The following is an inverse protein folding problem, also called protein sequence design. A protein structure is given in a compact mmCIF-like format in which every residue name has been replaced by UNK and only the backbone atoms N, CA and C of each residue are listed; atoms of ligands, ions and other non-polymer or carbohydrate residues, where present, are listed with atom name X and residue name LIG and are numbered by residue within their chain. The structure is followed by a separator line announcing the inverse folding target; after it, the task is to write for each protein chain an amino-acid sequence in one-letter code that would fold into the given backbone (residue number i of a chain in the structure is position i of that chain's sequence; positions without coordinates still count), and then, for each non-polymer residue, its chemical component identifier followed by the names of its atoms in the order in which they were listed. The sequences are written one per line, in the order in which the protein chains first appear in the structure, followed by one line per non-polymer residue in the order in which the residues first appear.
data_IF_124207455535
#
_entry.id   IF_124207455535
#
_cell.length_a   1.000
_cell.length_b   1.000
_cell.length_c   1.000
_cell.angle_alpha   90.00
_cell.angle_beta   90.00
_cell.angle_gamma   90.00
#
_symmetry.space_group_name_H-M   'P 1'
#
loop_
_entity.id
_entity.type
_entity.pdbx_description
1 polymer ?
#
# COMPACT_ATOMS: atom_id res chain seq x y z
N UNK A 1 0.85 -41.24 -7.88
CA UNK A 1 0.17 -40.53 -8.76
C UNK A 1 -0.97 -39.79 -7.90
N UNK A 2 -0.60 -38.47 -7.03
CA UNK A 2 -1.44 -37.55 -6.63
C UNK A 2 -2.29 -36.78 -8.09
N UNK A 3 -3.37 -37.01 -7.94
CA UNK A 3 -4.32 -36.54 -8.93
C UNK A 3 -5.13 -35.63 -7.88
N UNK A 4 -4.72 -34.27 -7.99
CA UNK A 4 -5.43 -33.32 -7.05
C UNK A 4 -6.84 -33.56 -7.57
N UNK A 5 -7.53 -33.36 -6.39
CA UNK A 5 -8.75 -33.87 -6.34
C UNK A 5 -9.63 -32.29 -6.10
N UNK A 6 -10.14 -31.80 -7.68
CA UNK A 6 -11.27 -30.82 -7.62
C UNK A 6 -11.86 -30.57 -8.80
N UNK A 7 -11.07 -31.38 -10.10
CA UNK A 7 -11.74 -30.59 -11.20
C UNK A 7 -12.42 -32.10 -12.18
N UNK A 8 -13.23 -31.78 -12.63
CA UNK A 8 -14.22 -32.69 -13.65
C UNK A 8 -13.34 -33.00 -14.83
N UNK A 9 -12.79 -34.27 -15.32
CA UNK A 9 -12.46 -34.37 -16.20
C UNK A 9 -12.85 -34.91 -17.33
N UNK A 10 -14.11 -34.82 -17.53
CA UNK A 10 -15.13 -35.31 -18.59
C UNK A 10 -14.95 -33.94 -19.57
N UNK A 11 -14.97 -34.63 -20.60
CA UNK A 11 -14.46 -34.17 -22.16
C UNK A 11 -12.52 -33.38 -21.96
N UNK A 12 -12.05 -33.88 -20.96
CA UNK A 12 -10.63 -33.66 -21.14
C UNK A 12 -10.03 -33.82 -22.33
N UNK A 13 -8.99 -33.08 -22.70
CA UNK A 13 -8.66 -33.11 -24.48
C UNK A 13 -6.84 -32.81 -24.59
N UNK A 14 -6.82 -32.76 -23.27
CA UNK A 14 -5.00 -32.16 -23.29
C UNK A 14 -4.67 -32.56 -22.12
N UNK A 15 -3.64 -33.58 -21.66
CA UNK A 15 -2.28 -33.69 -20.50
C UNK A 15 -1.71 -32.84 -20.29
N UNK A 16 -1.42 -31.61 -18.82
CA UNK A 16 -0.16 -31.26 -18.63
C UNK A 16 1.03 -31.96 -17.81
N UNK A 17 1.64 -31.73 -18.01
CA UNK A 17 3.36 -32.82 -17.60
C UNK A 17 3.79 -31.83 -16.58
N UNK A 18 3.96 -31.57 -15.24
CA UNK A 18 5.12 -31.43 -14.25
C UNK A 18 5.94 -32.10 -13.85
N UNK A 19 7.24 -32.25 -13.92
CA UNK A 19 8.00 -33.38 -12.96
C UNK A 19 7.03 -34.74 -12.68
N UNK A 20 6.72 -34.94 -11.38
CA UNK A 20 5.66 -36.01 -11.27
C UNK A 20 4.24 -35.76 -11.02
N UNK A 21 3.72 -34.62 -11.70
CA UNK A 21 2.60 -34.20 -11.74
C UNK A 21 1.75 -34.49 -12.75
N UNK A 22 0.90 -34.46 -13.42
CA UNK A 22 0.26 -34.37 -14.50
C UNK A 22 -1.32 -34.06 -14.22
N UNK A 23 -1.93 -33.19 -15.13
CA UNK A 23 -3.61 -32.24 -14.79
C UNK A 23 -4.34 -33.03 -16.46
N UNK A 24 -4.82 -33.59 -16.56
CA UNK A 24 -6.04 -33.73 -17.30
C UNK A 24 -6.79 -32.29 -17.18
N UNK A 25 -6.76 -31.77 -18.94
CA UNK A 25 -7.43 -30.52 -18.57
C UNK A 25 -8.24 -30.01 -20.07
N UNK A 26 -8.96 -29.08 -20.55
CA UNK A 26 -9.19 -28.92 -21.43
C UNK A 26 -8.99 -27.71 -22.20
N UNK A 27 -8.13 -28.06 -23.60
CA UNK A 27 -7.17 -27.20 -23.94
C UNK A 27 -7.74 -26.14 -24.46
N UNK A 28 -9.42 -26.07 -24.97
CA UNK A 28 -10.03 -24.88 -25.27
C UNK A 28 -10.43 -23.46 -24.46
N UNK A 29 -10.05 -24.06 -23.06
CA UNK A 29 -10.11 -23.80 -21.55
C UNK A 29 -8.49 -22.62 -21.56
N UNK A 30 -7.91 -23.50 -21.39
CA UNK A 30 -6.50 -23.06 -20.93
C UNK A 30 -5.63 -22.77 -22.38
N UNK A 31 -5.40 -23.19 -23.22
CA UNK A 31 -4.93 -22.28 -24.49
C UNK A 31 -5.05 -20.98 -24.83
N UNK A 32 -6.32 -20.63 -24.93
CA UNK A 32 -7.00 -19.31 -25.29
C UNK A 32 -6.67 -18.11 -24.16
N UNK A 33 -5.99 -18.67 -22.85
CA UNK A 33 -5.82 -18.07 -21.91
C UNK A 33 -4.12 -17.63 -21.54
N UNK A 34 -3.62 -18.74 -21.84
CA UNK A 34 -2.14 -18.72 -21.38
C UNK A 34 -1.25 -19.56 -22.72
N UNK A 35 -0.67 -18.48 -23.40
CA UNK A 35 0.42 -18.73 -24.42
C UNK A 35 1.16 -19.63 -24.15
N UNK A 36 1.64 -19.95 -22.51
CA UNK A 36 2.42 -21.26 -22.52
C UNK A 36 1.80 -22.73 -22.64
N UNK A 37 0.11 -22.88 -22.89
CA UNK A 37 0.07 -24.15 -23.22
C UNK A 37 -0.59 -24.37 -24.50
N UNK A 38 -0.78 -22.72 -25.18
CA UNK A 38 -0.87 -22.91 -26.20
C UNK A 38 0.39 -23.32 -27.55
N UNK A 39 1.38 -22.98 -27.02
CA UNK A 39 2.49 -23.04 -27.91
C UNK A 39 3.13 -24.14 -27.68
N UNK A 40 2.97 -24.82 -26.38
CA UNK A 40 3.42 -25.99 -26.22
C UNK A 40 2.30 -27.26 -27.00
N UNK A 41 1.01 -26.52 -27.24
CA UNK A 41 0.13 -27.72 -28.21
C UNK A 41 0.53 -28.16 -29.50
N UNK A 42 0.58 -29.10 -29.87
CA UNK A 42 0.48 -29.64 -30.86
C UNK A 42 -0.49 -30.27 -31.11
N UNK A 43 -1.13 -30.21 -32.04
CA UNK A 43 -2.83 -31.02 -32.55
C UNK A 43 -1.96 -32.12 -33.36
N UNK A 44 -0.90 -32.62 -33.66
CA UNK A 44 -0.81 -33.72 -34.08
C UNK A 44 -0.35 -34.57 -33.03
N UNK A 45 -0.07 -34.20 -32.55
CA UNK A 45 0.66 -35.43 -31.02
C UNK A 45 -0.33 -35.84 -30.67
N UNK A 46 -0.03 -37.39 -30.89
CA UNK A 46 -1.06 -38.58 -30.40
C UNK A 46 -1.63 -38.61 -29.19
N UNK A 47 -0.73 -38.10 -28.28
CA UNK A 47 -0.61 -38.14 -26.76
C UNK A 47 -1.63 -37.06 -25.90
N UNK A 48 -1.69 -35.72 -27.07
CA UNK A 48 -1.98 -34.91 -26.59
C UNK A 48 -1.35 -34.35 -25.48
N UNK A 49 -0.17 -34.46 -25.25
CA UNK A 49 0.80 -33.84 -23.64
C UNK A 49 1.54 -32.48 -24.17
N UNK A 50 1.33 -31.44 -23.17
CA UNK A 50 2.30 -30.75 -23.01
C UNK A 50 3.27 -30.63 -21.54
N UNK A 51 4.49 -31.16 -22.09
CA UNK A 51 5.46 -31.16 -21.02
C UNK A 51 6.09 -29.64 -20.75
N UNK A 52 5.43 -29.48 -19.17
CA UNK A 52 6.07 -28.39 -19.03
C UNK A 52 7.57 -28.41 -17.52
N UNK A 53 7.95 -29.86 -17.76
CA UNK A 53 8.64 -30.13 -15.81
C UNK A 53 9.87 -29.32 -16.21
N UNK A 54 9.91 -28.41 -16.65
CA UNK A 54 11.34 -27.33 -16.45
C UNK A 54 10.85 -25.89 -15.79
N UNK A 55 9.45 -26.52 -15.50
CA UNK A 55 8.84 -25.34 -14.79
C UNK A 55 8.87 -25.83 -13.26
N UNK A 56 8.29 -24.72 -12.00
CA UNK A 56 8.06 -25.41 -10.66
C UNK A 56 6.23 -25.48 -10.63
N UNK A 57 6.23 -27.01 -10.29
CA UNK A 57 5.02 -27.68 -10.38
C UNK A 57 3.72 -26.73 -9.60
N UNK A 58 4.05 -26.35 -8.83
CA UNK A 58 3.40 -25.50 -7.80
C UNK A 58 2.93 -23.92 -8.20
N UNK A 59 3.34 -23.94 -9.59
CA UNK A 59 3.12 -22.52 -10.11
C UNK A 59 2.53 -23.18 -11.18
N UNK A 60 3.08 -24.05 -11.79
CA UNK A 60 1.97 -24.93 -13.17
C UNK A 60 0.35 -24.59 -12.65
N UNK A 61 0.24 -25.87 -11.30
CA UNK A 61 -0.72 -26.02 -10.28
C UNK A 61 -1.26 -24.53 -10.52
N UNK A 62 -0.62 -23.86 -9.28
CA UNK A 62 -1.58 -22.60 -9.37
C UNK A 62 -1.95 -22.22 -10.95
N UNK A 63 -1.71 -22.02 -11.59
CA UNK A 63 -1.67 -21.15 -13.11
C UNK A 63 -3.12 -22.02 -13.62
N UNK A 64 -2.94 -23.33 -13.29
CA UNK A 64 -4.20 -24.61 -13.90
C UNK A 64 -5.21 -23.80 -13.22
N UNK A 65 -5.23 -23.96 -11.81
CA UNK A 65 -6.30 -23.31 -10.58
C UNK A 65 -6.75 -22.21 -11.42
N UNK A 66 -6.38 -21.19 -11.29
CA UNK A 66 -6.32 -19.49 -11.39
C UNK A 66 -7.43 -19.74 -12.85
N UNK A 67 -7.12 -20.39 -14.15
CA UNK A 67 -7.49 -20.40 -15.50
C UNK A 67 -9.13 -20.55 -15.05
N UNK A 68 -9.00 -21.94 -14.45
CA UNK A 68 -10.76 -22.15 -14.17
C UNK A 68 -11.23 -21.53 -13.52
N UNK A 69 -10.69 -21.19 -12.14
CA UNK A 69 -11.56 -20.63 -11.20
C UNK A 69 -11.33 -18.65 -11.01
N UNK A 70 -10.43 -18.58 -11.87
CA UNK A 70 -10.23 -17.07 -11.25
C UNK A 70 -9.24 -16.58 -10.31
N UNK A 71 -8.96 -17.80 -9.39
CA UNK A 71 -7.97 -18.11 -8.14
C UNK A 71 -7.43 -19.18 -8.07
N UNK A 72 -6.51 -19.03 -7.56
CA UNK A 72 -5.84 -20.18 -6.51
C UNK A 72 -5.58 -20.22 -5.21
N UNK A 73 -5.44 -21.42 -4.72
CA UNK A 73 -5.17 -21.52 -3.08
C UNK A 73 -3.51 -22.00 -3.17
N UNK A 74 -3.48 -20.99 -2.62
CA UNK A 74 -1.43 -21.35 -2.10
C UNK A 74 -1.84 -22.64 -1.15
N UNK A 75 -1.50 -23.90 -1.09
CA UNK A 75 -2.01 -24.94 -1.01
C UNK A 75 -1.94 -25.01 0.71
N UNK A 76 -3.19 -25.65 1.24
CA UNK A 76 -3.52 -25.70 2.66
C UNK A 76 -2.24 -26.90 3.75
N UNK A 77 -0.88 -26.30 2.89
CA UNK A 77 0.42 -27.00 3.78
C UNK A 77 0.19 -25.40 4.57
N UNK A 78 0.32 -25.83 6.16
CA UNK A 78 0.58 -24.98 7.26
C UNK A 78 2.01 -24.04 7.59
N UNK A 79 2.45 -24.13 6.21
CA UNK A 79 3.78 -23.11 6.34
C UNK A 79 3.32 -22.09 5.45
N UNK A 80 3.24 -20.87 6.28
CA UNK A 80 3.67 -19.68 6.30
C UNK A 80 4.64 -18.77 4.99
N UNK A 81 4.55 -19.99 3.59
CA UNK A 81 5.59 -19.26 2.30
C UNK A 81 4.25 -19.26 1.31
N UNK A 82 3.39 -18.27 1.57
CA UNK A 82 2.58 -17.78 0.93
C UNK A 82 2.96 -16.53 -0.35
N UNK A 83 4.52 -15.91 0.50
CA UNK A 83 4.95 -14.96 -0.24
C UNK A 83 5.67 -15.27 -1.99
N UNK A 84 6.77 -16.15 -1.53
CA UNK A 84 7.23 -17.23 -2.50
C UNK A 84 6.32 -17.86 -3.68
N UNK A 85 5.63 -18.76 -3.37
CA UNK A 85 4.68 -19.12 -4.42
C UNK A 85 3.94 -17.88 -4.92
N UNK A 86 3.29 -17.02 -4.52
CA UNK A 86 2.97 -15.84 -5.44
C UNK A 86 3.72 -14.75 -6.23
N UNK A 87 5.47 -14.69 -5.23
CA UNK A 87 6.39 -14.23 -6.48
C UNK A 87 6.41 -15.06 -8.06
N UNK A 88 7.14 -16.58 -7.63
CA UNK A 88 6.79 -17.41 -8.61
C UNK A 88 5.93 -16.75 -9.98
N UNK A 89 4.68 -17.15 -9.19
CA UNK A 89 3.38 -17.31 -9.76
C UNK A 89 3.53 -15.55 -10.78
N UNK A 90 3.83 -14.77 -9.89
CA UNK A 90 3.62 -13.32 -10.88
C UNK A 90 4.95 -13.47 -12.04
N UNK A 91 6.11 -13.74 -11.57
CA UNK A 91 7.21 -14.16 -12.42
C UNK A 91 6.41 -14.99 -13.77
N UNK A 92 5.66 -15.85 -13.49
CA UNK A 92 6.12 -16.77 -14.41
C UNK A 92 4.57 -16.27 -15.72
N UNK A 93 3.34 -15.87 -14.95
CA UNK A 93 2.58 -14.99 -15.52
C UNK A 93 3.27 -13.72 -16.21
N UNK A 94 4.27 -12.96 -15.62
CA UNK A 94 4.59 -11.95 -16.47
C UNK A 94 5.28 -12.86 -17.84
N UNK A 95 6.05 -13.26 -17.78
CA UNK A 95 6.88 -14.52 -18.62
C UNK A 95 5.74 -14.73 -19.88
N UNK A 96 4.59 -15.49 -19.33
CA UNK A 96 4.15 -16.06 -20.52
C UNK A 96 2.61 -14.92 -20.66
N UNK A 97 2.74 -13.70 -20.54
CA UNK A 97 1.96 -12.54 -20.35
C UNK A 97 0.48 -13.12 -20.36
N UNK A 98 -0.15 -13.43 -19.13
CA UNK A 98 -1.01 -14.11 -18.59
C UNK A 98 -1.67 -12.76 -17.55
N UNK A 99 -2.04 -11.91 -18.32
CA UNK A 99 -2.57 -10.63 -17.51
C UNK A 99 -2.95 -10.67 -16.56
N UNK A 100 -4.15 -11.21 -16.66
CA UNK A 100 -5.19 -11.53 -15.57
C UNK A 100 -4.38 -12.33 -13.93
N UNK A 101 -3.77 -13.31 -13.90
CA UNK A 101 -2.68 -13.96 -13.08
C UNK A 101 -1.82 -13.22 -12.67
N UNK A 102 -1.27 -11.82 -13.37
CA UNK A 102 -0.85 -11.07 -13.31
C UNK A 102 -0.91 -10.32 -12.07
N UNK A 103 -1.91 -10.03 -12.61
CA UNK A 103 -3.00 -8.57 -11.23
C UNK A 103 -3.14 -9.46 -10.30
N UNK A 104 -3.71 -10.79 -10.70
CA UNK A 104 -4.36 -11.18 -8.97
C UNK A 104 -2.94 -11.94 -8.42
N UNK A 105 -1.74 -12.50 -8.76
CA UNK A 105 -1.15 -12.89 -7.88
C UNK A 105 0.21 -11.29 -7.77
N UNK A 106 -0.33 -10.24 -7.96
CA UNK A 106 0.52 -9.00 -7.86
C UNK A 106 -0.22 -8.46 -6.05
N UNK A 107 -1.78 -8.51 -6.35
CA UNK A 107 -2.80 -8.00 -5.43
C UNK A 107 -2.49 -9.01 -4.58
N UNK A 108 -1.98 -10.22 -4.40
CA UNK A 108 -2.09 -11.41 -3.26
C UNK A 108 -0.60 -11.38 -2.58
N UNK A 109 0.34 -10.68 -3.64
CA UNK A 109 2.18 -10.77 -3.02
C UNK A 109 2.27 -9.50 -2.16
N UNK A 110 1.55 -8.27 -2.86
CA UNK A 110 1.77 -7.24 -1.55
C UNK A 110 0.77 -7.37 -0.78
N UNK A 111 0.03 -8.04 -0.58
CA UNK A 111 -0.93 -8.35 0.66
C UNK A 111 0.02 -8.73 1.45
N UNK A 112 0.26 -10.14 1.31
CA UNK A 112 1.40 -11.39 1.77
C UNK A 112 2.54 -10.42 2.13
N UNK A 113 3.00 -9.77 1.26
CA UNK A 113 4.28 -8.89 1.74
C UNK A 113 4.00 -7.90 2.97
N UNK A 114 2.75 -7.18 3.05
CA UNK A 114 2.54 -6.24 4.03
C UNK A 114 2.10 -7.35 5.47
N UNK A 115 2.08 -8.16 5.49
CA UNK A 115 1.89 -9.06 6.23
C UNK A 115 2.98 -9.78 7.23
N UNK A 116 3.81 -10.45 6.32
CA UNK A 116 4.90 -11.46 6.14
C UNK A 116 6.45 -10.35 6.23
N UNK A 117 6.52 -9.58 6.16
CA UNK A 117 7.76 -8.49 6.23
C UNK A 117 9.05 -9.10 7.03
N UNK A 118 8.44 -9.64 8.03
CA UNK A 118 9.33 -9.93 9.39
C UNK A 118 10.04 -11.16 9.33
N UNK A 119 9.48 -11.84 8.30
CA UNK A 119 9.85 -13.61 8.13
C UNK A 119 11.35 -13.64 7.84
N UNK A 120 12.25 -14.80 7.31
CA UNK A 120 12.85 -14.81 6.15
C UNK A 120 12.53 -15.11 4.69
N UNK A 121 11.45 -15.88 4.64
CA UNK A 121 10.89 -15.99 3.29
C UNK A 121 10.48 -14.75 2.69
N UNK A 122 10.47 -13.29 3.13
CA UNK A 122 10.70 -12.27 2.44
C UNK A 122 11.93 -11.93 1.89
N UNK A 123 13.11 -12.11 3.09
CA UNK A 123 14.62 -11.60 2.28
C UNK A 123 14.53 -12.70 1.17
N UNK A 124 14.41 -14.05 1.44
CA UNK A 124 14.76 -15.05 0.59
C UNK A 124 13.93 -14.52 -1.04
N UNK A 125 12.60 -14.39 -0.77
CA UNK A 125 11.75 -13.55 -1.95
C UNK A 125 12.88 -12.30 -3.03
N UNK A 126 13.32 -11.42 -1.85
CA UNK A 126 13.97 -10.63 -2.21
C UNK A 126 15.35 -10.91 -3.28
N UNK A 127 15.84 -11.97 -2.39
CA UNK A 127 17.28 -12.32 -2.68
C UNK A 127 16.44 -12.80 -4.76
N UNK A 128 15.80 -13.81 -4.36
CA UNK A 128 15.19 -14.44 -6.07
C UNK A 128 14.65 -13.27 -6.75
N UNK A 129 14.26 -12.34 -6.43
CA UNK A 129 13.70 -11.32 -7.39
C UNK A 129 14.71 -10.70 -8.06
N UNK A 130 16.10 -10.19 -7.42
CA UNK A 130 16.76 -9.57 -7.40
C UNK A 130 18.63 -10.06 -8.23
N UNK A 131 18.13 -11.31 -8.19
CA UNK A 131 19.12 -12.36 -8.61
C UNK A 131 18.66 -12.48 -9.87
N UNK A 132 17.67 -12.40 -10.33
CA UNK A 132 16.75 -12.98 -11.83
C UNK A 132 17.10 -11.95 -12.63
N UNK A 133 17.83 -11.76 -13.29
CA UNK A 133 18.20 -11.07 -14.94
C UNK A 133 17.11 -10.48 -15.80
N UNK A 134 15.75 -10.75 -15.59
CA UNK A 134 15.23 -10.36 -16.83
C UNK A 134 14.11 -9.06 -16.07
N UNK A 135 14.05 -8.01 -16.87
CA UNK A 135 13.63 -6.39 -17.19
C UNK A 135 11.65 -6.39 -16.15
N UNK A 136 11.50 -7.64 -17.02
CA UNK A 136 9.77 -8.08 -16.80
C UNK A 136 9.83 -8.07 -14.80
N UNK A 137 10.42 -8.36 -14.44
CA UNK A 137 10.54 -8.06 -12.76
C UNK A 137 10.63 -6.74 -12.56
N UNK A 138 10.31 -5.62 -12.76
CA UNK A 138 10.26 -4.10 -12.32
C UNK A 138 8.79 -3.79 -11.64
N UNK A 139 7.56 -4.36 -11.91
CA UNK A 139 7.07 -4.09 -10.51
C UNK A 139 6.93 -4.98 -9.47
N UNK A 140 7.52 -6.23 -9.99
CA UNK A 140 7.27 -6.84 -8.78
C UNK A 140 8.52 -6.79 -7.56
N UNK A 141 9.77 -6.43 -8.39
CA UNK A 141 10.99 -5.60 -7.68
C UNK A 141 10.71 -4.29 -6.73
N UNK A 142 9.53 -3.37 -7.71
CA UNK A 142 9.29 -2.27 -6.62
C UNK A 142 8.06 -2.42 -5.82
N UNK A 143 7.18 -3.40 -5.40
CA UNK A 143 6.82 -3.55 -4.57
C UNK A 143 7.45 -4.19 -3.41
N UNK A 144 7.99 -4.87 -3.49
CA UNK A 144 8.92 -5.88 -2.78
C UNK A 144 10.15 -4.25 -2.08
N UNK A 145 10.86 -3.91 -2.65
CA UNK A 145 11.04 -2.61 -2.55
C UNK A 145 10.69 -1.66 -1.50
N UNK A 146 9.30 -1.49 -2.08
CA UNK A 146 8.44 -0.28 -1.23
C UNK A 146 8.17 -1.09 0.20
N UNK A 147 7.49 -1.90 0.41
CA UNK A 147 7.86 -3.06 1.82
C UNK A 147 9.06 -2.72 2.96
N UNK A 148 10.06 -2.99 1.76
CA UNK A 148 11.15 -2.87 2.69
C UNK A 148 11.37 -1.50 2.90
N UNK A 149 11.30 -0.55 2.18
CA UNK A 149 11.53 0.79 2.75
C UNK A 149 10.79 1.32 3.89
N UNK A 150 9.65 0.69 3.66
CA UNK A 150 8.31 1.20 5.21
C UNK A 150 9.17 0.62 6.28
N UNK A 151 9.37 -0.53 5.93
CA UNK A 151 10.05 -1.46 7.29
C UNK A 151 11.82 -1.07 7.55
N UNK A 152 12.31 -0.13 6.98
CA UNK A 152 13.78 0.17 6.45
C UNK A 152 14.32 0.38 8.11
N UNK A 153 13.71 0.89 8.87
CA UNK A 153 14.22 0.77 9.83
C UNK A 153 14.26 -0.20 11.21
N UNK A 154 13.27 -0.74 11.17
CA UNK A 154 13.47 -1.76 11.88
C UNK A 154 14.12 -3.17 11.15
N UNK A 155 14.14 -3.83 9.95
CA UNK A 155 14.86 -4.37 9.14
C UNK A 155 16.68 -3.71 9.62
N UNK A 156 16.98 -2.72 9.28
CA UNK A 156 18.72 -2.65 9.81
C UNK A 156 18.95 -2.39 10.89
N UNK A 157 18.08 -1.87 12.07
CA UNK A 157 17.85 -1.66 13.31
C UNK A 157 18.51 -2.68 13.97
N UNK A 158 18.00 -4.15 13.65
CA UNK A 158 18.37 -5.14 14.58
C UNK A 158 19.10 -6.15 13.16
N UNK A 159 20.28 -6.16 13.40
CA UNK A 159 20.89 -7.10 12.63
C UNK A 159 21.06 -8.22 12.59
N UNK A 160 21.09 -9.60 13.81
CA UNK A 160 20.97 -10.29 14.55
C UNK A 160 19.80 -10.99 14.28
N UNK A 161 18.78 -9.94 14.37
CA UNK A 161 16.83 -10.78 14.01
C UNK A 161 16.54 -10.41 12.47
N UNK A 162 17.32 -10.18 11.91
CA UNK A 162 17.01 -9.84 10.68
C UNK A 162 18.00 -10.78 9.43
N UNK A 163 18.99 -11.46 9.76
CA UNK A 163 20.35 -11.65 9.10
C UNK A 163 20.11 -11.95 7.89
N UNK A 164 19.01 -12.94 7.82
CA UNK A 164 19.02 -13.28 6.47
C UNK A 164 18.53 -11.88 5.23
N UNK A 165 18.07 -11.04 5.77
CA UNK A 165 17.74 -9.88 4.97
C UNK A 165 19.29 -9.03 5.09
N UNK A 166 19.74 -8.78 5.93
CA UNK A 166 21.31 -8.51 5.75
C UNK A 166 22.36 -9.14 4.62
N UNK A 167 22.19 -10.46 4.52
CA UNK A 167 22.88 -11.33 3.77
C UNK A 167 22.29 -10.69 2.30
N UNK A 168 21.14 -10.61 2.27
CA UNK A 168 20.43 -10.42 0.99
C UNK A 168 20.84 -8.76 0.47
N UNK A 169 20.71 -7.89 1.46
CA UNK A 169 21.39 -6.52 1.09
C UNK A 169 23.00 -6.85 0.83
N UNK A 170 23.85 -7.61 1.57
CA UNK A 170 25.02 -7.53 1.35
C UNK A 170 25.29 -8.51 0.07
N UNK A 171 25.15 -9.14 -0.88
CA UNK A 171 24.24 -9.65 -2.04
C UNK A 171 23.87 -9.17 -3.20
N UNK A 172 23.39 -7.89 -2.87
CA UNK A 172 22.41 -7.21 -4.27
C UNK A 172 22.75 -5.45 -3.30
N UNK A 173 23.70 -4.71 -4.34
CA UNK A 173 24.41 -3.40 -3.70
C UNK A 173 23.22 -2.01 -4.39
N UNK A 174 22.71 -2.69 -5.37
CA UNK A 174 21.42 -1.88 -5.98
C UNK A 174 20.28 -1.94 -4.65
N UNK A 175 19.49 -2.94 -4.45
CA UNK A 175 18.66 -2.86 -3.16
C UNK A 175 19.26 -2.14 -2.26
N UNK A 176 20.49 -2.58 -1.80
CA UNK A 176 21.08 -1.55 -0.52
C UNK A 176 20.90 0.18 -0.29
N UNK A 177 21.47 0.18 -1.68
CA UNK A 177 21.31 1.47 -2.52
C UNK A 177 19.90 2.44 -2.41
N UNK A 178 19.11 1.59 -2.80
CA UNK A 178 17.51 2.49 -2.56
C UNK A 178 17.32 2.45 -1.28
N UNK A 179 17.04 1.60 -0.73
CA UNK A 179 17.40 1.97 1.15
C UNK A 179 18.52 2.83 2.03
N UNK A 180 19.29 3.05 1.49
CA UNK A 180 20.18 3.89 1.92
C UNK A 180 19.66 5.10 1.52
N UNK A 181 19.17 5.97 0.38
CA UNK A 181 18.72 6.67 0.25
C UNK A 181 17.38 6.90 0.35
N UNK A 182 16.55 6.11 0.71
CA UNK A 182 14.85 6.47 1.25
C UNK A 182 15.41 6.65 2.42
N UNK A 183 15.94 6.09 3.04
CA UNK A 183 16.30 6.87 4.98
C UNK A 183 16.99 8.09 4.99
N UNK A 184 17.30 8.32 3.70
CA UNK A 184 18.71 9.45 3.94
C UNK A 184 17.70 10.88 3.73
N UNK A 185 16.87 10.11 2.76
CA UNK A 185 15.63 11.20 2.40
C UNK A 185 14.47 11.45 3.55
N UNK A 186 14.06 10.43 4.11
CA UNK A 186 13.26 10.13 5.79
C UNK A 186 13.61 10.95 6.41
N UNK A 187 14.97 11.28 6.58
CA UNK A 187 15.95 11.51 8.29
C UNK A 187 15.50 13.10 7.64
N UNK A 188 16.29 13.66 6.10
CA UNK A 188 16.09 14.83 5.91
C UNK A 188 14.65 15.80 6.07
N UNK A 189 13.70 15.06 5.58
CA UNK A 189 12.48 15.55 5.81
C UNK A 189 11.71 15.31 7.35
N UNK A 190 12.21 14.83 7.92
CA UNK A 190 12.45 15.22 9.64
C UNK A 190 12.91 15.74 10.00
N UNK A 191 14.47 16.44 9.98
CA UNK A 191 15.06 17.48 10.07
C UNK A 191 14.71 18.34 10.03
N UNK A 192 13.93 18.99 8.53
CA UNK A 192 13.52 20.32 7.85
C UNK A 192 12.06 20.54 8.93
N UNK A 193 11.14 19.17 9.15
CA UNK A 193 10.38 19.28 10.18
C UNK A 193 10.42 20.41 11.35
N UNK A 194 11.41 19.61 11.96
CA UNK A 194 11.69 20.36 13.06
C UNK A 194 12.75 21.43 13.22
N UNK A 195 13.37 21.68 12.09
CA UNK A 195 14.13 23.34 12.02
C UNK A 195 13.08 24.36 11.27
N UNK A 196 11.92 23.80 10.79
CA UNK A 196 10.47 25.00 10.58
C UNK A 196 9.76 25.25 11.88
N UNK A 197 9.69 23.87 12.85
CA UNK A 197 8.82 24.04 14.17
C UNK A 197 9.76 24.97 15.15
N UNK A 198 11.30 24.95 14.69
CA UNK A 198 12.48 25.95 15.91
C UNK A 198 12.19 27.13 15.11
N UNK A 199 12.08 27.39 14.14
CA UNK A 199 12.08 28.59 13.30
C UNK A 199 11.25 29.42 13.63
N UNK A 200 9.43 29.07 13.86
CA UNK A 200 8.85 29.88 14.76
C UNK A 200 8.96 29.92 16.16
N UNK A 201 9.93 29.07 16.89
CA UNK A 201 10.56 29.57 18.30
C UNK A 201 11.58 30.73 18.23
N UNK A 202 11.93 31.05 17.19
CA UNK A 202 13.50 32.17 17.14
C UNK A 202 12.97 33.45 16.75
N UNK A 203 11.92 33.77 16.20
CA UNK A 203 12.04 35.34 15.97
C UNK A 203 12.12 36.13 17.59
N UNK A 204 12.95 37.02 17.78
CA UNK A 204 13.09 37.51 19.32
C UNK A 204 11.87 38.76 18.94
N UNK A 205 10.26 38.20 19.88
CA UNK A 205 9.69 38.93 19.48
C UNK A 205 9.68 40.80 19.54
N UNK A 206 10.39 41.23 18.22
CA UNK A 206 10.44 42.94 18.51
C UNK A 206 9.20 43.45 18.31
N UNK A 207 8.17 43.90 19.07
CA UNK A 207 6.91 44.63 19.41
C UNK A 207 7.20 45.85 18.46
N UNK A 208 6.58 45.81 17.14
CA UNK A 208 6.61 46.67 16.20
C UNK A 208 5.16 47.31 16.04
N UNK A 209 4.37 46.83 17.20
CA UNK A 209 2.81 47.69 17.29
C UNK A 209 2.83 48.40 18.61
N UNK A 210 2.45 49.44 18.71
CA UNK A 210 1.99 50.78 19.57
C UNK A 210 1.18 49.71 20.42
N UNK A 211 1.29 49.48 21.61
CA UNK A 211 -0.15 48.89 22.82
C UNK A 211 -1.22 49.31 21.83
N UNK A 212 -2.17 48.56 21.51
CA UNK A 212 -3.77 49.31 21.09
C UNK A 212 -4.24 49.67 22.19
N UNK A 213 -4.45 51.33 22.29
CA UNK A 213 -5.73 52.07 22.72
C UNK A 213 -6.77 51.11 23.20
N UNK A 214 -7.15 50.90 24.45
CA UNK A 214 -8.10 50.15 25.17
C UNK A 214 -9.45 50.91 24.37
N UNK A 215 -10.30 50.08 23.97
CA UNK A 215 -12.05 50.24 23.66
C UNK A 215 -12.02 50.13 21.91
N UNK A 216 -11.30 49.06 21.36
CA UNK A 216 -11.94 48.84 19.80
C UNK A 216 -13.12 48.00 20.04
N UNK A 217 -14.40 48.54 19.40
CA UNK A 217 -15.55 47.95 18.83
C UNK A 217 -15.41 46.63 18.17
N UNK A 218 -15.70 45.27 18.56
CA UNK A 218 -15.57 44.22 17.55
C UNK A 218 -17.02 44.06 16.83
N UNK A 219 -16.74 43.27 15.70
CA UNK A 219 -18.12 43.21 15.08
C UNK A 219 -18.15 41.75 15.15
N UNK A 220 -19.59 40.89 16.07
CA UNK A 220 -19.77 39.49 15.98
C UNK A 220 -19.96 38.71 14.67
N UNK A 221 -19.99 37.95 13.81
CA UNK A 221 -19.75 36.92 12.67
C UNK A 221 -21.19 36.57 12.51
N UNK A 222 -21.85 36.47 13.48
CA UNK A 222 -23.24 35.62 13.97
C UNK A 222 -24.28 36.72 14.02
N UNK A 223 -23.92 37.54 14.61
CA UNK A 223 -25.07 38.75 14.72
C UNK A 223 -25.31 39.92 13.88
N UNK A 224 -23.59 40.26 13.40
CA UNK A 224 -22.66 41.40 12.59
C UNK A 224 -23.10 42.85 13.99
N UNK A 225 -23.48 42.56 15.07
CA UNK A 225 -23.66 43.19 15.97
C UNK A 225 -22.53 44.36 16.81
N UNK A 226 -21.82 45.30 17.05
CA UNK A 226 -20.41 45.80 17.70
C UNK A 226 -20.80 46.03 19.20
N UNK A 227 -19.59 45.05 19.82
CA UNK A 227 -19.31 44.54 20.95
C UNK A 227 -18.04 45.35 21.38
N UNK A 228 -18.12 45.65 22.53
CA UNK A 228 -16.96 46.38 23.06
C UNK A 228 -16.13 45.29 23.80
N UNK A 229 -15.00 44.93 23.88
CA UNK A 229 -14.15 43.88 24.30
C UNK A 229 -13.50 44.38 25.17
N UNK A 230 -14.33 43.81 26.59
CA UNK A 230 -13.57 44.17 27.74
C UNK A 230 -12.61 42.96 27.54
N UNK A 231 -10.93 43.74 28.36
CA UNK A 231 -10.21 42.67 28.16
C UNK A 231 -10.50 41.40 29.01
N UNK A 232 -9.90 39.97 28.88
CA UNK A 232 -9.87 39.38 29.97
C UNK A 232 -8.54 38.62 29.98
N UNK A 233 -8.10 38.47 31.20
CA UNK A 233 -6.85 38.20 31.51
C UNK A 233 -6.14 36.83 31.03
N UNK A 234 -6.95 36.63 29.73
CA UNK A 234 -6.45 35.16 29.21
C UNK A 234 -7.01 35.02 27.33
N UNK A 235 -6.81 36.76 27.44
CA UNK A 235 -6.35 36.54 25.78
C UNK A 235 -7.29 35.94 24.92
N UNK A 236 -8.41 36.05 25.34
CA UNK A 236 -9.89 35.54 24.63
C UNK A 236 -10.65 36.08 24.73
N UNK A 237 -11.48 37.00 23.79
CA UNK A 237 -12.64 37.87 24.07
C UNK A 237 -14.53 36.96 23.96
N UNK A 238 -14.91 37.38 24.67
CA UNK A 238 -16.39 36.11 24.38
C UNK A 238 -17.84 37.46 24.47
N UNK A 239 -18.44 36.71 23.51
CA UNK A 239 -19.60 37.74 23.04
C UNK A 239 -20.89 37.01 23.00
N UNK A 240 -21.65 37.49 23.78
CA UNK A 240 -23.07 36.63 23.91
C UNK A 240 -23.90 37.13 22.68
N UNK A 241 -24.19 36.23 22.01
CA UNK A 241 -24.89 37.03 20.92
C UNK A 241 -26.36 36.62 20.89
N UNK A 242 -27.60 37.00 20.95
CA UNK A 242 -28.80 36.89 20.86
C UNK A 242 -29.48 36.65 19.73
N UNK A 243 -29.53 35.90 19.16
CA UNK A 243 -29.77 35.67 17.41
C UNK A 243 -31.63 35.52 17.22
N UNK A 244 -32.44 35.84 18.83
CA UNK A 244 -33.88 35.65 18.52
C UNK A 244 -34.53 36.90 18.04
N UNK A 245 -34.20 37.92 17.50
CA UNK A 245 -34.46 39.60 16.97
C UNK A 245 -34.57 39.16 15.32
N UNK A 246 -33.86 38.36 14.51
CA UNK A 246 -34.05 38.12 13.13
C UNK A 246 -34.70 36.90 12.75
N UNK A 247 -36.11 36.44 12.98
CA UNK A 247 -37.22 35.52 12.54
C UNK A 247 -38.18 36.47 11.49
N UNK A 248 -37.74 36.39 10.60
CA UNK A 248 -38.15 37.08 9.16
C UNK A 248 -37.36 36.46 7.94
N UNK A 249 -36.85 36.03 7.97
CA UNK A 249 -37.58 35.27 6.34
C UNK A 249 -36.72 33.40 6.44
N UNK A 250 -37.69 32.51 6.13
CA UNK A 250 -36.99 31.27 6.30
C UNK A 250 -35.59 31.03 6.58
N UNK A 251 -35.19 30.46 6.68
CA UNK A 251 -34.43 28.79 6.82
C UNK A 251 -34.51 27.92 8.35
N UNK A 252 -35.32 27.25 8.83
CA UNK A 252 -35.11 26.28 9.72
C UNK A 252 -34.03 25.68 9.67
N UNK A 253 -33.25 26.04 10.98
CA UNK A 253 -32.63 25.66 11.88
C UNK A 253 -32.50 25.71 13.63
N UNK A 254 -32.55 24.60 14.17
CA UNK A 254 -32.93 24.57 16.07
C UNK A 254 -31.64 24.14 15.89
N UNK A 255 -31.58 25.97 17.25
CA UNK A 255 -29.94 26.09 17.92
C UNK A 255 -31.02 26.01 19.25
N UNK A 256 -29.89 26.02 20.52
CA UNK A 256 -30.05 26.45 21.60
C UNK A 256 -30.20 27.94 22.25
N UNK A 257 -30.12 28.23 23.28
CA UNK A 257 -30.36 30.00 23.31
C UNK A 257 -29.54 30.66 24.08
N UNK A 258 -28.35 29.82 23.51
CA UNK A 258 -26.86 30.95 24.05
C UNK A 258 -25.39 30.18 23.84
N UNK A 259 -25.30 30.91 22.38
CA UNK A 259 -23.62 29.89 21.96
C UNK A 259 -22.52 31.25 22.00
N UNK A 260 -21.63 31.07 23.00
CA UNK A 260 -20.82 32.15 23.14
C UNK A 260 -19.42 32.21 21.94
N UNK A 261 -19.28 33.46 20.89
CA UNK A 261 -18.87 33.61 20.27
C UNK A 261 -17.33 33.85 20.97
N UNK A 262 -16.18 33.18 20.65
CA UNK A 262 -14.81 33.10 21.08
C UNK A 262 -13.78 34.29 20.12
N UNK A 263 -13.07 35.10 20.08
CA UNK A 263 -12.18 35.79 19.37
C UNK A 263 -10.34 35.62 20.05
N UNK A 264 -9.78 35.09 18.82
CA UNK A 264 -8.19 35.36 19.87
C UNK A 264 -7.55 36.43 18.85
N UNK A 265 -7.09 37.15 19.92
CA UNK A 265 -6.13 38.03 19.43
C UNK A 265 -4.62 37.64 18.81
N UNK A 266 -3.90 37.03 17.77
CA UNK A 266 -2.74 36.89 17.84
C UNK A 266 -2.52 35.95 16.69
N UNK A 267 -2.36 35.60 15.22
CA UNK A 267 -1.80 35.26 14.25
C UNK A 267 -1.86 33.67 14.02
N UNK A 268 -2.81 33.34 13.63
CA UNK A 268 -3.44 31.55 12.58
C UNK A 268 -4.24 31.66 11.91
N UNK A 269 -4.31 31.32 10.47
CA UNK A 269 -5.37 31.28 9.37
C UNK A 269 -6.27 30.05 10.33
N UNK A 270 -7.61 30.78 9.90
CA UNK A 270 -8.51 30.00 10.27
C UNK A 270 -8.95 28.75 8.97
N UNK A 271 -8.94 27.74 9.41
CA UNK A 271 -9.62 26.69 8.95
C UNK A 271 -11.23 26.65 9.14
N UNK A 272 -11.92 26.62 8.18
CA UNK A 272 -13.32 26.04 8.20
C UNK A 272 -13.24 24.96 8.95
N UNK A 273 -14.59 24.55 9.82
CA UNK A 273 -14.24 23.18 10.39
C UNK A 273 -15.37 22.66 9.75
N UNK A 274 -16.19 22.93 8.66
CA UNK A 274 -17.45 21.93 7.73
C UNK A 274 -16.86 22.16 6.39
N UNK A 275 -15.50 20.97 5.86
CA UNK A 275 -15.61 20.83 4.29
C UNK A 275 -15.24 18.84 4.78
#
# INVERSE_FOLDING_TARGET
MAVAPSRDVRYADMIVVCGDRSWEVHSNFVCPRAAVFENAFDRNNPNMVVDLSRENEQVVAATIEFIYDGHYNAAESASDDNISLHADVLRFASQHNIQDLRRYALGRYSRSLAGDWHRASFADTLNNLYSSTREDSVGLRSAATAVAMTHARQLLGDPSRYARFNQVMARHPSLAIILAQSLARALNEFQNSRNSASQDVRLPFRPQHPRPACGRRLKCPRCNEDFEAELPSSGTYQHQCDTERYQHEGISNRYTPSQWCMYYCGEGAVRNPDA
#
